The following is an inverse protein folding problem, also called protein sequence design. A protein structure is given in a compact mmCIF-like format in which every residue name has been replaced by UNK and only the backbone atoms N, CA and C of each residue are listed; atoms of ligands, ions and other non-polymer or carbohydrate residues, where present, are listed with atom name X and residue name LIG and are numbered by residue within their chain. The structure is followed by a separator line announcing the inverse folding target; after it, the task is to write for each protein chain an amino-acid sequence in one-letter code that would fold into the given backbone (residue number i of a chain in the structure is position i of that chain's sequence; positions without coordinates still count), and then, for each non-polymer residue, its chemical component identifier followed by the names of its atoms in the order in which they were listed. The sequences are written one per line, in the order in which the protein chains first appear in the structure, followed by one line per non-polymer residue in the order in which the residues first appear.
data_IF_282410089575
#
_entry.id   IF_282410089575
#
_cell.length_a   1.000
_cell.length_b   1.000
_cell.length_c   1.000
_cell.angle_alpha   90.00
_cell.angle_beta   90.00
_cell.angle_gamma   90.00
#
_symmetry.space_group_name_H-M   'P 1'
#
loop_
_entity.id
_entity.type
_entity.pdbx_description
1 polymer ?
#
# COMPACT_ATOMS: atom_id res chain seq x y z
N UNK A 1 -6.55 32.38 10.33
CA UNK A 1 -5.86 31.70 9.34
C UNK A 1 -6.40 30.58 9.89
N UNK A 2 -7.08 29.50 9.22
CA UNK A 2 -7.15 28.17 9.29
C UNK A 2 -6.28 27.39 10.06
N UNK A 3 -6.10 26.46 10.84
CA UNK A 3 -5.25 26.01 11.22
C UNK A 3 -4.98 24.75 10.24
N UNK A 4 -4.14 24.15 9.81
CA UNK A 4 -4.06 23.26 8.62
C UNK A 4 -3.73 21.89 9.24
N UNK A 5 -4.67 21.45 9.42
CA UNK A 5 -4.40 19.67 10.12
C UNK A 5 -3.58 19.18 9.60
N UNK A 6 -3.16 18.15 10.54
CA UNK A 6 -2.55 16.77 9.60
C UNK A 6 -3.19 16.47 8.79
N UNK A 7 -3.94 15.64 8.80
CA UNK A 7 -5.02 15.23 7.72
C UNK A 7 -4.48 16.02 6.07
N UNK A 8 -5.29 17.17 6.25
CA UNK A 8 -5.24 18.36 5.33
C UNK A 8 -3.97 18.38 4.88
N UNK A 9 -2.97 18.53 5.61
CA UNK A 9 -1.35 18.79 5.07
C UNK A 9 -0.95 17.35 3.97
N UNK A 10 -1.26 16.48 4.79
CA UNK A 10 -0.81 15.04 4.09
C UNK A 10 -1.16 14.81 2.92
N UNK A 11 -2.76 14.91 2.85
CA UNK A 11 -3.19 14.61 1.68
C UNK A 11 -3.39 15.92 0.81
N UNK A 12 -2.82 17.05 0.66
CA UNK A 12 -2.50 17.84 -0.26
C UNK A 12 -1.09 17.67 -0.57
N UNK A 13 -0.01 17.26 0.00
CA UNK A 13 0.76 16.95 0.09
C UNK A 13 0.96 15.55 -1.46
N UNK A 14 0.63 14.63 -0.80
CA UNK A 14 0.93 13.15 -1.82
C UNK A 14 0.02 13.53 -2.97
N UNK A 15 -1.58 14.50 -3.11
CA UNK A 15 -2.12 14.53 -4.43
C UNK A 15 -1.92 16.12 -5.15
N UNK A 16 -1.16 16.53 -4.79
CA UNK A 16 -0.78 18.05 -5.64
C UNK A 16 0.43 18.48 -5.63
N UNK A 17 0.79 18.78 -6.56
CA UNK A 17 2.23 19.28 -7.06
C UNK A 17 2.03 20.88 -6.31
N UNK A 18 3.20 21.13 -5.23
CA UNK A 18 3.80 22.24 -4.74
C UNK A 18 4.66 22.97 -5.77
N UNK A 19 4.66 24.03 -6.30
CA UNK A 19 5.48 25.34 -6.40
C UNK A 19 6.63 25.65 -5.67
N UNK A 20 6.13 26.17 -4.17
CA UNK A 20 6.94 26.43 -3.25
C UNK A 20 7.41 24.87 -2.17
N UNK A 21 7.95 24.40 -2.27
CA UNK A 21 8.58 23.45 -1.03
C UNK A 21 8.46 23.91 0.63
N UNK A 22 8.97 25.28 0.28
CA UNK A 22 9.08 26.31 1.41
C UNK A 22 8.14 26.55 2.72
N UNK A 23 6.65 26.53 1.62
CA UNK A 23 5.60 26.62 2.41
C UNK A 23 5.49 25.63 2.95
N UNK A 24 5.51 24.44 2.06
CA UNK A 24 5.29 22.71 3.00
C UNK A 24 6.04 22.39 3.81
N UNK A 25 7.26 22.90 3.47
CA UNK A 25 8.23 22.95 5.05
C UNK A 25 7.75 23.40 6.23
N UNK A 26 7.51 24.54 5.87
CA UNK A 26 6.47 25.93 7.18
C UNK A 26 5.27 25.03 7.98
N UNK A 27 4.74 24.76 6.67
CA UNK A 27 3.46 23.86 7.43
C UNK A 27 3.48 22.89 8.14
N UNK A 28 4.71 22.09 7.62
CA UNK A 28 5.36 20.92 8.79
C UNK A 28 6.02 20.87 9.96
N UNK A 29 6.51 22.41 10.01
CA UNK A 29 6.80 22.74 11.50
C UNK A 29 5.68 23.14 12.24
N UNK A 30 4.25 23.56 11.63
CA UNK A 30 3.34 24.24 12.70
C UNK A 30 3.17 22.55 12.96
N UNK A 31 3.24 21.67 12.41
CA UNK A 31 2.68 20.22 12.72
C UNK A 31 3.01 19.92 13.76
N UNK A 32 4.62 20.18 14.24
CA UNK A 32 5.29 19.45 14.64
C UNK A 32 6.62 18.42 13.91
N UNK A 33 6.70 18.23 12.61
CA UNK A 33 7.89 17.94 12.13
C UNK A 33 8.39 18.64 11.06
N UNK A 34 9.96 18.04 11.17
CA UNK A 34 10.38 19.16 10.10
C UNK A 34 10.67 17.99 8.41
N UNK A 35 9.99 18.02 7.48
CA UNK A 35 10.74 17.60 6.33
C UNK A 35 11.32 17.08 5.58
N UNK A 36 12.54 17.79 5.82
CA UNK A 36 14.02 17.09 5.75
C UNK A 36 14.82 17.06 6.83
N UNK A 37 14.40 16.69 7.25
CA UNK A 37 15.21 16.02 8.53
C UNK A 37 14.21 14.71 9.13
N UNK A 38 13.01 14.39 9.03
CA UNK A 38 12.12 13.53 9.89
C UNK A 38 12.18 12.44 8.44
N UNK A 39 11.61 11.53 9.09
CA UNK A 39 11.33 9.91 8.23
C UNK A 39 10.34 9.71 8.12
N UNK A 40 9.60 9.14 6.93
CA UNK A 40 8.15 9.53 6.86
C UNK A 40 8.08 7.59 6.31
N UNK A 41 7.21 6.72 6.50
CA UNK A 41 6.71 5.89 6.06
C UNK A 41 5.01 6.31 6.02
N UNK A 42 4.63 5.74 4.62
CA UNK A 42 3.03 6.06 4.66
C UNK A 42 2.62 4.46 4.96
N UNK A 43 1.44 4.12 5.38
CA UNK A 43 0.74 3.50 5.65
C UNK A 43 -0.82 3.34 5.07
N UNK A 44 -1.32 3.02 3.92
CA UNK A 44 -3.04 3.08 3.80
C UNK A 44 -3.46 1.65 3.89
N UNK A 45 -4.25 2.47 4.17
CA UNK A 45 -5.78 1.25 4.28
C UNK A 45 -6.84 1.13 2.96
N UNK A 46 -6.56 -0.06 2.34
CA UNK A 46 -7.64 0.26 1.10
C UNK A 46 -8.88 -0.70 1.38
N UNK A 47 -9.97 -0.30 0.94
CA UNK A 47 -11.13 -1.33 0.29
C UNK A 47 -9.95 -2.34 -0.47
N UNK A 48 -10.51 -3.55 -1.14
CA UNK A 48 -10.38 -4.00 -2.39
C UNK A 48 -10.63 -3.12 -4.02
N UNK A 49 -9.74 -2.84 -5.12
CA UNK A 49 -10.05 -2.06 -6.29
C UNK A 49 -11.37 -2.45 -7.07
N UNK A 50 -11.81 -3.79 -6.49
CA UNK A 50 -13.63 -4.36 -7.13
C UNK A 50 -14.12 -4.11 -6.93
N UNK A 51 -13.79 -3.52 -5.20
CA UNK A 51 -15.03 -3.22 -4.38
C UNK A 51 -14.57 -1.82 -3.74
N UNK A 52 -15.48 -0.70 -4.26
CA UNK A 52 -15.17 0.58 -3.62
C UNK A 52 -15.96 0.77 -2.49
N UNK A 53 -15.26 1.46 -1.55
CA UNK A 53 -15.86 1.28 -0.32
C UNK A 53 -16.60 3.00 -0.66
N UNK A 54 -17.73 2.97 0.45
CA UNK A 54 -18.68 3.83 -0.07
C UNK A 54 -18.03 4.91 1.40
N UNK A 55 -18.50 6.51 1.18
CA UNK A 55 -17.92 7.01 2.23
C UNK A 55 -18.37 6.95 3.53
N UNK A 56 -19.34 6.22 3.64
CA UNK A 56 -19.76 6.23 5.16
C UNK A 56 -18.81 4.82 5.64
N UNK A 57 -18.56 3.71 4.68
CA UNK A 57 -17.70 2.80 5.44
C UNK A 57 -16.25 3.41 5.52
N UNK A 58 -15.55 4.06 4.77
CA UNK A 58 -13.99 4.88 4.60
C UNK A 58 -14.53 5.64 5.93
N UNK A 59 -15.42 6.20 6.64
CA UNK A 59 -15.59 7.23 8.12
C UNK A 59 -15.20 5.91 8.73
N UNK A 60 -16.26 4.86 8.77
CA UNK A 60 -16.28 3.54 9.74
C UNK A 60 -14.92 3.31 9.71
N UNK A 61 -14.18 2.99 8.71
CA UNK A 61 -12.99 2.83 8.75
C UNK A 61 -12.13 3.47 9.77
N UNK A 62 -12.26 4.91 9.28
CA UNK A 62 -11.13 5.93 9.78
C UNK A 62 -11.26 5.87 11.11
N UNK A 63 -12.50 6.02 11.50
CA UNK A 63 -13.17 6.36 12.93
C UNK A 63 -12.36 4.36 13.69
N UNK A 64 -12.70 3.65 13.23
CA UNK A 64 -11.72 2.68 13.62
C UNK A 64 -10.47 2.06 14.24
N UNK A 65 -9.92 2.70 13.01
CA UNK A 65 -8.43 3.10 13.28
C UNK A 65 -7.98 4.27 14.21
N UNK A 66 -8.92 5.34 13.95
CA UNK A 66 -8.86 6.36 15.14
C UNK A 66 -8.03 6.24 16.73
N UNK A 67 -8.26 5.40 17.26
CA UNK A 67 -7.59 4.62 18.59
C UNK A 67 -6.53 4.32 18.58
N UNK A 68 -5.70 3.78 17.76
CA UNK A 68 -4.68 2.87 17.19
C UNK A 68 -3.67 3.66 18.16
N UNK A 69 -2.76 2.83 19.22
CA UNK A 69 -2.04 3.29 20.70
C UNK A 69 -0.20 3.01 19.82
N UNK A 70 -0.37 2.74 19.00
CA UNK A 70 0.97 2.23 18.23
C UNK A 70 1.13 3.65 16.67
N UNK A 71 0.06 4.21 16.97
CA UNK A 71 0.48 5.47 15.94
C UNK A 71 1.57 6.74 16.43
N UNK A 72 2.63 6.38 15.87
CA UNK A 72 3.45 7.77 16.85
C UNK A 72 2.77 8.74 16.34
N UNK A 73 2.73 9.78 17.95
CA UNK A 73 2.56 11.25 17.58
C UNK A 73 3.44 11.91 17.69
N UNK A 74 4.15 12.25 16.14
CA UNK A 74 5.42 12.94 15.80
C UNK A 74 5.36 14.56 17.27
N UNK A 75 4.51 14.89 17.29
CA UNK A 75 4.39 15.71 18.63
C UNK A 75 3.08 15.33 19.35
N UNK A 76 2.51 15.79 21.17
CA UNK A 76 1.96 15.61 21.78
C UNK A 76 0.72 16.53 21.78
N UNK A 77 1.35 17.80 20.64
CA UNK A 77 0.76 19.00 20.56
C UNK A 77 -0.44 18.86 19.15
N UNK A 78 -0.20 17.49 18.27
CA UNK A 78 -0.73 17.27 17.44
C UNK A 78 -1.85 15.81 18.22
N UNK A 79 -2.69 17.11 18.94
CA UNK A 79 -3.97 16.18 19.66
C UNK A 79 -4.93 15.69 18.07
N UNK A 80 -5.56 14.71 17.57
CA UNK A 80 -6.30 14.64 16.21
C UNK A 80 -6.16 13.57 15.14
N UNK A 81 -6.80 13.05 14.81
CA UNK A 81 -7.01 11.98 13.93
C UNK A 81 -5.87 11.86 12.45
N UNK A 82 -4.91 11.39 12.47
CA UNK A 82 -3.64 11.09 11.73
C UNK A 82 -3.92 10.69 10.43
N UNK A 83 -5.03 10.24 10.18
CA UNK A 83 -5.74 9.57 9.57
C UNK A 83 -6.38 10.47 8.00
N UNK A 84 -6.43 10.54 7.19
CA UNK A 84 -6.97 11.23 5.97
C UNK A 84 -7.47 10.12 4.92
N UNK A 85 -8.71 10.56 4.04
CA UNK A 85 -9.42 10.22 3.08
C UNK A 85 -8.39 9.85 1.75
N UNK A 86 -8.63 8.68 1.07
CA UNK A 86 -7.36 8.81 -0.07
C UNK A 86 -9.14 7.53 -1.05
N UNK A 87 -8.64 7.61 -2.34
CA UNK A 87 -9.26 7.31 -3.31
C UNK A 87 -10.89 5.98 -2.53
N UNK A 88 -9.90 4.91 -2.16
CA UNK A 88 -10.59 3.67 -1.71
C UNK A 88 -10.43 3.33 -0.54
N UNK A 89 -10.19 4.24 0.33
CA UNK A 89 -9.75 4.19 1.87
C UNK A 89 -9.49 5.06 2.92
N UNK A 90 -8.06 4.70 3.30
CA UNK A 90 -7.67 6.02 4.39
C UNK A 90 -6.31 5.50 4.49
N UNK A 91 -5.75 6.69 4.44
CA UNK A 91 -4.09 6.71 4.93
C UNK A 91 -3.65 7.31 6.04
N UNK A 92 -2.85 7.37 6.39
CA UNK A 92 -1.79 7.47 7.62
C UNK A 92 0.04 7.41 7.18
N UNK A 93 0.48 8.55 8.02
CA UNK A 93 1.91 8.32 7.69
C UNK A 93 2.61 8.06 9.44
N UNK A 94 3.20 7.21 9.63
CA UNK A 94 4.54 7.24 10.84
C UNK A 94 5.62 7.91 10.63
N UNK A 95 5.91 8.98 11.76
CA UNK A 95 6.97 10.18 11.40
C UNK A 95 7.74 9.59 12.49
N UNK A 96 9.17 10.00 11.95
CA UNK A 96 10.00 9.78 13.30
C UNK A 96 11.15 10.52 13.03
N UNK A 97 12.53 10.61 13.94
CA UNK A 97 13.44 11.45 13.12
C UNK A 97 14.36 10.49 12.45
N UNK A 98 14.22 8.79 12.76
CA UNK A 98 15.12 8.20 12.14
C UNK A 98 14.74 6.93 11.60
N UNK A 99 15.49 6.56 10.09
CA UNK A 99 14.72 5.12 10.26
C UNK A 99 14.50 3.67 10.91
N UNK A 100 15.47 4.04 12.25
CA UNK A 100 15.63 2.80 13.44
C UNK A 100 14.12 3.05 14.33
N UNK A 101 13.96 4.19 14.49
CA UNK A 101 12.94 5.01 15.08
C UNK A 101 11.54 4.03 14.80
N UNK A 102 11.77 4.19 13.80
CA UNK A 102 10.27 4.18 12.41
C UNK A 102 10.46 2.22 12.07
N UNK A 103 11.32 1.51 12.42
CA UNK A 103 11.50 0.16 12.20
C UNK A 103 11.10 -0.15 13.69
N UNK A 104 11.54 -0.05 14.80
CA UNK A 104 11.10 -0.16 15.92
C UNK A 104 9.80 -0.10 16.20
N UNK A 105 9.09 0.84 16.29
CA UNK A 105 7.63 0.92 15.91
C UNK A 105 6.79 -0.28 15.19
N UNK A 106 7.44 -0.02 13.93
CA UNK A 106 7.01 -0.27 12.73
C UNK A 106 5.96 -2.50 13.46
N UNK A 107 6.45 -3.00 13.98
CA UNK A 107 6.02 -4.88 14.04
C UNK A 107 4.76 -4.66 15.26
N UNK A 108 4.82 -3.72 16.35
CA UNK A 108 3.76 -3.29 17.16
C UNK A 108 2.61 -2.37 16.21
N UNK A 109 3.02 -1.41 15.61
CA UNK A 109 2.01 -0.46 14.47
C UNK A 109 1.01 -1.91 13.64
N UNK A 110 2.17 -2.59 12.82
CA UNK A 110 0.98 -3.78 12.08
C UNK A 110 0.59 -5.19 12.87
N UNK A 111 0.68 -5.38 14.22
CA UNK A 111 0.14 -6.05 14.99
C UNK A 111 -1.12 -5.22 15.06
N UNK A 112 -1.07 -4.56 15.96
CA UNK A 112 -2.48 -3.66 15.97
C UNK A 112 -3.41 -3.14 14.57
N UNK A 113 -2.89 -3.06 13.90
CA UNK A 113 -3.65 -2.63 12.39
C UNK A 113 -4.35 -3.61 11.86
N UNK A 114 -3.33 -5.09 12.23
CA UNK A 114 -4.32 -6.41 11.83
C UNK A 114 -4.95 -6.53 12.99
N UNK A 115 -5.20 -6.44 14.45
CA UNK A 115 -5.97 -6.82 15.37
C UNK A 115 -6.92 -5.68 14.99
N UNK A 116 -6.95 -4.65 15.00
CA UNK A 116 -7.96 -4.03 14.94
C UNK A 116 -8.94 -3.91 13.05
N UNK A 117 -8.09 -4.77 12.06
CA UNK A 117 -9.13 -4.85 10.59
C UNK A 117 -9.86 -6.35 11.45
N UNK A 118 -9.32 -7.02 12.23
CA UNK A 118 -10.23 -8.16 12.24
C UNK A 118 -11.16 -8.37 12.88
N UNK A 119 -11.20 -6.85 14.04
CA UNK A 119 -12.76 -6.14 14.46
C UNK A 119 -13.57 -5.62 13.57
N UNK A 120 -13.54 -5.21 12.83
CA UNK A 120 -14.21 -4.15 11.66
C UNK A 120 -15.15 -5.10 11.07
N UNK A 121 -16.27 -4.58 11.35
CA UNK A 121 -17.75 -5.15 10.74
C UNK A 121 -18.08 -4.69 9.58
N UNK A 122 -17.07 -5.12 8.64
CA UNK A 122 -17.71 -5.38 6.95
C UNK A 122 -17.46 -6.31 6.17
N UNK A 123 -18.46 -6.39 5.28
CA UNK A 123 -18.13 -7.71 4.06
C UNK A 123 -17.13 -6.94 3.71
N UNK A 124 -16.53 -6.03 3.21
CA UNK A 124 -15.04 -5.77 2.78
C UNK A 124 -13.87 -6.36 2.99
N UNK A 125 -13.17 -6.88 2.74
CA UNK A 125 -11.76 -7.38 3.45
C UNK A 125 -10.52 -5.89 3.07
N UNK A 126 -10.34 -4.99 4.04
CA UNK A 126 -9.49 -3.97 3.84
C UNK A 126 -8.58 -4.55 3.89
N UNK A 127 -7.11 -4.16 3.29
CA UNK A 127 -5.77 -4.42 3.08
C UNK A 127 -4.87 -3.20 3.50
N UNK A 128 -4.12 -3.40 3.96
CA UNK A 128 -3.22 -2.24 4.42
C UNK A 128 -1.69 -2.58 3.64
N UNK A 129 -1.70 -1.68 3.03
CA UNK A 129 -0.21 -0.93 2.52
C UNK A 129 0.87 -0.70 3.06
N UNK A 130 2.03 -0.99 3.21
CA UNK A 130 3.11 0.10 3.79
C UNK A 130 4.41 0.38 2.51
N UNK A 131 4.63 1.17 3.33
CA UNK A 131 5.79 2.30 1.99
C UNK A 131 7.31 1.50 2.48
N UNK A 132 8.04 2.63 1.93
CA UNK A 132 9.61 2.74 2.83
C UNK A 132 9.86 3.47 3.31
N UNK A 133 10.76 3.75 4.38
CA UNK A 133 10.96 4.77 5.27
C UNK A 133 11.68 5.75 3.84
N UNK A 134 11.15 7.03 3.92
CA UNK A 134 12.01 8.13 3.32
C UNK A 134 11.77 9.63 3.88
N UNK A 135 12.49 10.23 3.40
CA UNK A 135 12.77 11.78 3.70
C UNK A 135 12.90 12.39 2.45
N UNK A 136 12.26 14.34 2.88
CA UNK A 136 11.74 14.86 2.25
C UNK A 136 10.21 14.83 1.21
N UNK A 137 9.92 16.09 0.88
CA UNK A 137 8.56 16.08 0.45
C UNK A 137 8.39 15.43 -0.95
N UNK A 138 9.33 15.02 -1.75
CA UNK A 138 9.72 13.79 -2.57
C UNK A 138 9.54 12.38 -2.09
N UNK A 139 9.97 12.61 -0.83
CA UNK A 139 10.30 11.30 0.23
C UNK A 139 8.79 10.56 0.69
N UNK A 140 8.06 11.76 0.98
CA UNK A 140 6.86 11.87 1.64
C UNK A 140 5.77 11.00 0.28
N UNK A 141 5.60 11.82 -1.03
CA UNK A 141 5.01 11.29 -1.93
C UNK A 141 5.72 9.49 -2.49
N UNK A 142 7.25 9.13 -2.59
CA UNK A 142 7.66 8.08 -2.81
C UNK A 142 7.01 6.95 -1.85
N UNK A 143 6.81 7.13 -0.62
CA UNK A 143 6.73 5.71 0.36
C UNK A 143 5.31 6.17 0.65
N UNK A 144 4.10 6.95 0.10
CA UNK A 144 3.30 7.01 -0.42
C UNK A 144 2.78 6.15 -1.13
N UNK A 145 3.68 6.48 -2.72
CA UNK A 145 3.36 5.24 -4.11
C UNK A 145 3.64 4.16 -3.66
N UNK A 146 4.67 4.15 -3.00
CA UNK A 146 5.04 2.54 -2.38
C UNK A 146 4.08 1.72 -2.11
N UNK A 147 3.50 2.33 -0.46
CA UNK A 147 2.16 1.81 -0.12
C UNK A 147 0.79 1.27 -0.77
N UNK A 148 0.71 1.99 -1.89
CA UNK A 148 0.28 2.01 -2.72
C UNK A 148 0.34 0.60 -4.02
N UNK A 149 1.11 0.49 -4.77
CA UNK A 149 2.05 -0.28 -5.24
C UNK A 149 1.89 -1.63 -4.36
N UNK A 150 2.23 -1.54 -3.13
CA UNK A 150 1.91 -3.10 -2.31
C UNK A 150 0.96 -3.59 -2.41
N UNK A 151 -0.23 -2.79 -2.10
CA UNK A 151 -1.86 -3.59 -1.77
C UNK A 151 -1.99 -3.48 -3.54
N UNK A 152 -1.91 -2.96 -4.65
CA UNK A 152 -2.41 -3.23 -5.85
C UNK A 152 -1.42 -4.56 -6.16
N UNK A 153 -0.22 -4.85 -5.91
CA UNK A 153 0.70 -5.79 -6.16
C UNK A 153 0.40 -7.11 -5.69
N UNK A 154 -0.66 -6.77 -3.84
CA UNK A 154 -1.27 -7.99 -3.17
C UNK A 154 -2.37 -8.75 -3.33
N UNK A 155 -3.35 -7.38 -4.20
CA UNK A 155 -4.53 -7.60 -4.93
C UNK A 155 -4.28 -8.99 -6.25
N UNK A 156 -3.23 -8.99 -6.71
CA UNK A 156 -2.98 -9.67 -8.03
C UNK A 156 -2.24 -10.96 -7.39
N UNK A 157 -1.28 -10.86 -6.82
CA UNK A 157 -0.54 -11.76 -6.55
C UNK A 157 -0.46 -12.65 -4.73
N UNK A 158 -0.78 -12.06 -3.85
CA UNK A 158 -1.11 -12.51 -2.46
C UNK A 158 -2.38 -12.34 -1.99
N UNK A 159 -3.27 -12.68 -2.89
CA UNK A 159 -5.00 -12.15 -2.35
C UNK A 159 -5.50 -12.70 -1.10
N UNK A 160 -4.79 -13.04 -0.04
CA UNK A 160 -4.70 -14.03 1.27
C UNK A 160 -3.87 -12.66 2.43
N UNK A 161 -3.42 -12.42 1.79
CA UNK A 161 -2.12 -11.17 2.76
C UNK A 161 -3.62 -9.71 3.07
N UNK A 162 -3.59 -9.98 4.06
CA UNK A 162 -4.44 -8.43 4.77
C UNK A 162 -3.21 -7.13 4.66
N UNK A 163 -1.87 -7.63 4.92
CA UNK A 163 -0.64 -6.78 5.59
C UNK A 163 0.60 -6.70 4.59
N UNK A 164 0.81 -5.79 3.49
CA UNK A 164 1.75 -6.35 2.49
C UNK A 164 2.49 -5.01 2.55
N UNK A 165 3.86 -5.54 2.78
CA UNK A 165 4.75 -4.53 2.73
C UNK A 165 5.49 -3.99 1.60
N UNK A 166 5.71 -2.78 0.54
CA UNK A 166 6.41 -2.57 -0.15
C UNK A 166 7.71 -3.53 -0.23
N UNK A 167 8.42 -3.67 0.13
CA UNK A 167 10.11 -3.81 0.45
C UNK A 167 9.45 -5.73 -0.13
N UNK A 168 8.79 -6.73 0.62
CA UNK A 168 8.26 -7.87 0.18
C UNK A 168 7.48 -8.19 -0.65
N UNK A 169 7.10 -6.64 -1.75
CA UNK A 169 6.20 -6.86 -2.87
C UNK A 169 6.71 -6.04 -3.89
N UNK A 170 8.12 -5.80 -4.03
CA UNK A 170 8.99 -4.73 -4.92
C UNK A 170 8.96 -5.81 -6.27
N UNK A 171 9.30 -7.03 -5.88
CA UNK A 171 9.40 -7.97 -7.05
C UNK A 171 8.10 -7.96 -8.20
N UNK A 172 6.98 -8.69 -7.32
CA UNK A 172 5.74 -8.34 -7.69
C UNK A 172 5.07 -7.31 -8.35
N UNK A 173 5.72 -5.65 -7.86
CA UNK A 173 5.13 -4.47 -8.30
C UNK A 173 5.87 -4.37 -9.52
N UNK A 174 7.29 -4.88 -9.87
CA UNK A 174 8.17 -4.43 -10.60
C UNK A 174 7.38 -5.46 -12.28
N UNK A 175 7.20 -6.79 -11.83
CA UNK A 175 6.03 -7.20 -12.97
C UNK A 175 5.53 -7.08 -13.11
N UNK A 176 4.25 -6.62 -12.55
CA UNK A 176 2.92 -5.89 -12.63
C UNK A 176 3.05 -4.29 -13.56
N UNK A 177 4.19 -3.61 -13.62
CA UNK A 177 4.17 -2.63 -14.19
C UNK A 177 4.89 -3.13 -15.62
N UNK A 178 5.96 -4.31 -15.56
CA UNK A 178 6.22 -5.12 -16.73
C UNK A 178 5.19 -5.13 -17.95
N UNK A 179 4.07 -5.80 -16.83
CA UNK A 179 2.79 -6.51 -18.02
C UNK A 179 1.95 -5.38 -18.34
N UNK A 180 1.69 -4.33 -17.33
CA UNK A 180 1.09 -3.28 -17.70
C UNK A 180 1.22 -2.43 -18.99
N UNK A 181 2.68 -2.25 -19.06
CA UNK A 181 3.69 -1.22 -20.03
C UNK A 181 3.39 -2.13 -21.45
N UNK A 182 4.34 -3.23 -21.23
CA UNK A 182 4.70 -4.13 -22.26
C UNK A 182 4.20 -5.43 -22.34
N UNK A 183 2.92 -5.78 -21.86
CA UNK A 183 2.35 -7.28 -21.45
C UNK A 183 2.33 -7.98 -23.08
N UNK A 184 1.92 -6.59 -24.14
CA UNK A 184 1.64 -7.37 -25.40
C UNK A 184 2.66 -7.57 -25.83
N UNK A 185 3.92 -6.72 -26.02
CA UNK A 185 5.24 -6.82 -26.33
C UNK A 185 5.48 -7.73 -25.90
N UNK A 186 5.67 -8.12 -24.70
CA UNK A 186 6.44 -9.44 -23.98
C UNK A 186 5.56 -10.68 -24.35
N UNK A 187 4.04 -10.68 -24.04
CA UNK A 187 3.52 -11.76 -24.94
C UNK A 187 3.36 -11.98 -26.40
N UNK A 188 3.92 -11.30 -27.15
CA UNK A 188 4.21 -11.48 -28.41
C UNK A 188 5.74 -11.93 -28.94
N UNK A 189 6.56 -11.38 -28.10
CA UNK A 189 7.84 -11.87 -27.68
C UNK A 189 8.41 -13.45 -27.09
N UNK A 190 7.63 -13.60 -26.27
CA UNK A 190 8.08 -14.88 -25.36
C UNK A 190 7.33 -15.77 -25.84
N UNK A 191 5.42 -15.22 -26.12
CA UNK A 191 4.64 -16.49 -26.26
C UNK A 191 4.32 -16.59 -27.63
N UNK A 192 4.83 -15.67 -28.79
CA UNK A 192 4.27 -15.62 -30.23
C UNK A 192 5.22 -16.48 -30.54
N UNK A 193 5.53 -17.25 -30.21
CA UNK A 193 6.25 -18.74 -31.16
C UNK A 193 5.41 -20.14 -30.38
N UNK A 194 4.81 -19.60 -29.66
CA UNK A 194 4.07 -21.37 -28.50
C UNK A 194 3.02 -20.97 -29.22
N UNK A 195 2.54 -22.20 -28.93
CA UNK A 195 0.89 -22.43 -29.49
C UNK A 195 -0.11 -22.53 -28.48
N UNK A 196 -1.32 -22.64 -28.64
CA UNK A 196 -1.98 -22.38 -27.72
C UNK A 196 -2.18 -23.46 -26.64
N UNK A 197 -1.60 -24.63 -26.78
CA UNK A 197 -1.78 -25.73 -26.12
C UNK A 197 -0.21 -25.67 -24.82
N UNK A 198 0.63 -24.92 -25.54
CA UNK A 198 2.33 -24.93 -24.92
C UNK A 198 1.67 -23.95 -23.53
N UNK A 199 1.38 -23.31 -24.11
CA UNK A 199 0.38 -21.79 -23.12
C UNK A 199 -0.03 -22.13 -21.89
N UNK A 200 -1.16 -23.15 -22.23
CA UNK A 200 -2.00 -23.67 -21.81
C UNK A 200 -1.04 -24.19 -20.79
N UNK A 201 -0.50 -25.57 -20.90
CA UNK A 201 0.48 -26.15 -19.73
C UNK A 201 1.34 -25.59 -18.78
N UNK A 202 2.23 -24.65 -19.45
CA UNK A 202 3.35 -23.44 -19.20
C UNK A 202 1.88 -23.00 -17.68
N UNK A 203 0.71 -22.31 -18.11
CA UNK A 203 0.21 -21.47 -17.03
C UNK A 203 -0.16 -22.54 -16.23
N UNK A 204 -0.58 -24.21 -16.29
CA UNK A 204 -0.90 -24.85 -15.49
C UNK A 204 0.43 -25.35 -14.52
N UNK A 205 1.62 -25.22 -15.08
CA UNK A 205 3.00 -25.57 -14.85
C UNK A 205 3.06 -24.44 -13.30
N UNK A 206 2.72 -23.64 -13.59
CA UNK A 206 2.82 -22.51 -12.62
C UNK A 206 1.87 -22.23 -11.84
N UNK A 207 0.37 -23.02 -11.48
CA UNK A 207 -0.56 -23.05 -11.42
C UNK A 207 -0.40 -24.62 -9.92
N UNK A 208 0.13 -25.10 -10.79
CA UNK A 208 0.94 -26.56 -9.61
C UNK A 208 2.20 -26.08 -9.13
N UNK A 209 2.85 -25.12 -8.86
CA UNK A 209 3.70 -24.39 -7.91
C UNK A 209 5.05 -25.51 -8.82
N UNK A 210 5.20 -25.51 -10.17
CA UNK A 210 6.32 -25.64 -10.49
C UNK A 210 6.57 -27.74 -10.45
N UNK A 211 5.32 -28.11 -10.08
CA UNK A 211 5.33 -29.48 -10.29
C UNK A 211 5.10 -30.64 -11.39
N UNK A 212 6.17 -30.95 -12.29
CA UNK A 212 5.89 -31.65 -13.37
C UNK A 212 4.58 -32.90 -13.72
N UNK A 213 4.58 -33.65 -12.53
CA UNK A 213 3.75 -34.55 -12.06
C UNK A 213 2.69 -34.43 -11.94
N UNK A 214 2.76 -32.83 -11.42
CA UNK A 214 1.40 -32.74 -10.60
C UNK A 214 0.75 -31.71 -12.40
N UNK A 215 1.42 -31.08 -12.71
CA UNK A 215 0.83 -30.82 -14.06
C UNK A 215 0.43 -31.50 -14.90
N UNK A 216 1.12 -32.33 -15.31
CA UNK A 216 1.25 -33.53 -16.33
C UNK A 216 -0.04 -34.44 -15.81
N UNK A 217 -0.85 -34.51 -14.90
CA UNK A 217 -2.11 -35.43 -14.29
C UNK A 217 -2.96 -34.68 -14.74
N UNK A 218 -2.76 -33.27 -14.00
CA UNK A 218 -4.18 -31.77 -14.41
C UNK A 218 -4.12 -31.72 -15.83
N UNK A 219 -3.24 -31.69 -16.99
CA UNK A 219 -3.29 -31.64 -18.45
C UNK A 219 -4.11 -33.24 -18.78
N UNK A 220 -3.77 -34.70 -18.70
CA UNK A 220 -4.27 -35.42 -19.20
C UNK A 220 -6.36 -35.32 -18.80
N UNK A 221 -6.20 -35.10 -17.59
CA UNK A 221 -7.62 -34.76 -16.95
C UNK A 221 -8.50 -34.22 -18.06
N UNK A 222 -8.24 -33.54 -18.80
CA UNK A 222 -8.99 -32.66 -19.71
C UNK A 222 -9.36 -33.20 -21.32
N UNK A 223 -8.99 -34.12 -21.78
CA UNK A 223 -8.58 -34.37 -23.16
C UNK A 223 -10.02 -35.28 -22.85
N UNK A 224 -10.03 -36.00 -21.58
CA UNK A 224 -11.80 -36.65 -21.91
C UNK A 224 -12.30 -36.31 -21.51
#
# INVERSE_FOLDING_TARGET
MESIGFSTYFNDVVNYFYEDERLVAQFGKKLGFDVNEDVFLAVVFLYPSTEQGSFEEKEQLKEHLAGMQALPSVNKAVEGNQLFYVDNGVATFLVGHSKDEITEILPAFKKEAVDRLDTLETDKKVRVGIGLPEKGIAGIKRTYTYAMKAVKAGEIFKKERVLLDYMGMEIYSSINAMVTNYGKQITDIVFGQLTKTEIHVLAKYYKCKEDIDMTAKVSIFRQI
#
